data_IF_216714782052
#
_entry.id   IF_216714782052
#
_cell.length_a   1.000
_cell.length_b   1.000
_cell.length_c   1.000
_cell.angle_alpha   90.00
_cell.angle_beta   90.00
_cell.angle_gamma   90.00
#
_symmetry.space_group_name_H-M   'P 1'
#
loop_
_entity.id
_entity.type
_entity.pdbx_description
1 polymer ?
#
# COMPACT_ATOMS: atom_id res chain seq x y z
N UNK A 1 2.07 -18.59 8.17
CA UNK A 1 2.47 -17.79 9.34
C UNK A 1 4.16 -18.32 10.29
N UNK A 2 3.32 -19.83 10.36
CA UNK A 2 4.03 -20.57 11.21
C UNK A 2 5.25 -20.99 11.17
N UNK A 3 5.95 -20.56 9.74
CA UNK A 3 7.61 -20.79 9.41
C UNK A 3 8.30 -19.81 9.84
N UNK A 4 7.59 -18.77 10.20
CA UNK A 4 8.61 -17.38 11.07
C UNK A 4 8.31 -17.83 12.32
N UNK A 5 7.51 -19.09 13.36
CA UNK A 5 8.07 -19.29 14.53
C UNK A 5 9.02 -20.53 14.65
N UNK A 6 10.05 -20.73 14.27
CA UNK A 6 10.82 -22.27 14.16
C UNK A 6 10.96 -22.91 15.69
N UNK A 7 10.91 -21.64 16.90
CA UNK A 7 10.85 -22.25 18.41
C UNK A 7 9.91 -22.76 19.06
N UNK A 8 9.01 -22.02 18.29
CA UNK A 8 7.36 -22.86 19.09
C UNK A 8 6.85 -24.10 18.88
N UNK A 9 6.87 -24.63 19.36
CA UNK A 9 6.79 -26.81 19.40
C UNK A 9 5.31 -26.76 18.16
N UNK A 10 4.31 -25.93 18.64
CA UNK A 10 3.41 -26.20 17.69
C UNK A 10 3.73 -26.19 16.18
N UNK A 11 4.39 -25.30 15.89
CA UNK A 11 5.20 -25.16 14.25
C UNK A 11 6.41 -26.66 13.54
N UNK A 12 6.30 -27.17 14.58
CA UNK A 12 7.09 -28.12 14.55
C UNK A 12 7.27 -28.83 13.38
N UNK A 13 5.92 -29.47 12.75
CA UNK A 13 6.20 -29.96 11.23
C UNK A 13 6.41 -29.05 10.18
N UNK A 14 6.21 -28.30 9.81
CA UNK A 14 6.37 -27.01 9.40
C UNK A 14 7.82 -26.36 9.22
N UNK A 15 8.45 -26.27 10.51
CA UNK A 15 9.93 -26.50 10.56
C UNK A 15 10.62 -27.40 9.98
N UNK A 16 10.51 -28.52 10.19
CA UNK A 16 10.73 -29.94 10.47
C UNK A 16 10.76 -29.91 8.45
N UNK A 17 9.66 -29.52 7.79
CA UNK A 17 9.66 -29.59 6.41
C UNK A 17 10.57 -28.96 5.54
N UNK A 18 10.90 -27.47 6.70
CA UNK A 18 12.08 -25.97 5.73
C UNK A 18 13.00 -26.58 6.25
N UNK A 19 13.24 -27.37 7.21
CA UNK A 19 14.85 -28.05 7.06
C UNK A 19 14.99 -29.20 6.56
N UNK A 20 13.95 -29.96 5.88
CA UNK A 20 14.84 -30.77 4.60
C UNK A 20 15.68 -30.22 3.03
N UNK A 21 15.72 -31.13 2.67
CA UNK A 21 16.85 -30.84 1.56
C UNK A 21 16.37 -29.99 0.43
N UNK A 22 15.07 -30.77 0.37
CA UNK A 22 14.02 -29.73 -0.72
C UNK A 22 13.69 -28.56 -0.84
N UNK A 23 14.08 -27.99 0.67
CA UNK A 23 13.73 -26.35 0.91
C UNK A 23 14.84 -25.35 1.04
N UNK A 24 15.81 -26.08 0.57
CA UNK A 24 17.52 -25.48 1.15
C UNK A 24 17.18 -24.36 0.73
N UNK A 25 17.05 -24.28 -0.78
CA UNK A 25 17.18 -22.47 -1.56
C UNK A 25 15.84 -21.51 -0.71
N UNK A 26 14.89 -22.03 -0.48
CA UNK A 26 13.37 -21.21 0.11
C UNK A 26 14.15 -21.13 1.42
N UNK A 27 14.92 -21.68 2.56
CA UNK A 27 15.08 -21.68 3.60
C UNK A 27 16.21 -20.30 3.76
N UNK A 28 17.06 -20.73 2.82
CA UNK A 28 18.13 -19.36 3.04
C UNK A 28 18.15 -18.24 1.88
N UNK A 29 16.75 -17.81 1.59
CA UNK A 29 16.12 -17.08 1.25
C UNK A 29 16.34 -15.79 1.88
N UNK A 30 16.29 -14.55 1.56
CA UNK A 30 16.62 -13.25 2.28
C UNK A 30 14.80 -13.13 3.29
N UNK A 31 13.77 -13.85 2.67
CA UNK A 31 12.49 -14.16 3.11
C UNK A 31 12.85 -14.47 5.10
N UNK A 32 13.69 -15.39 5.53
CA UNK A 32 13.62 -15.73 6.96
C UNK A 32 15.17 -14.62 7.47
N UNK A 33 15.55 -14.08 6.32
CA UNK A 33 16.56 -13.25 7.33
C UNK A 33 15.85 -11.71 7.06
N UNK A 34 15.14 -10.97 8.11
CA UNK A 34 14.81 -9.48 8.28
C UNK A 34 15.71 -8.53 8.39
N UNK A 35 17.09 -9.26 9.08
CA UNK A 35 18.21 -7.45 9.15
C UNK A 35 18.65 -7.54 7.83
N UNK A 36 18.79 -8.59 6.65
CA UNK A 36 19.47 -8.47 5.49
C UNK A 36 18.27 -7.87 4.90
N UNK A 37 17.09 -8.55 4.44
CA UNK A 37 15.72 -7.71 4.32
C UNK A 37 15.53 -6.05 4.37
N UNK A 38 15.73 -6.11 5.72
CA UNK A 38 15.60 -4.42 5.83
C UNK A 38 16.76 -3.37 5.27
N UNK A 39 17.51 -3.46 4.60
CA UNK A 39 18.74 -3.35 4.12
C UNK A 39 18.40 -2.43 2.33
N UNK A 40 17.21 -3.39 1.74
CA UNK A 40 16.99 -2.85 0.91
C UNK A 40 15.38 -2.15 1.01
N UNK A 41 15.16 -0.97 0.42
CA UNK A 41 13.54 -0.66 0.60
C UNK A 41 12.65 -1.71 -0.55
N UNK A 42 11.61 -1.46 0.06
CA UNK A 42 10.78 -2.20 -0.61
C UNK A 42 10.42 -1.81 -2.17
N UNK A 43 10.30 -2.34 -3.35
CA UNK A 43 9.61 -1.86 -4.20
C UNK A 43 8.47 -0.80 -4.08
N UNK A 44 7.75 -0.42 -4.20
CA UNK A 44 6.79 0.77 -3.77
C UNK A 44 6.83 1.51 -4.24
N UNK A 45 5.78 2.69 -4.37
CA UNK A 45 5.49 3.94 -4.34
C UNK A 45 4.71 4.25 -2.99
N UNK A 46 5.14 5.74 -2.88
CA UNK A 46 4.16 6.43 -1.56
C UNK A 46 2.58 6.40 -1.51
N UNK A 47 2.22 6.19 -0.29
CA UNK A 47 0.76 6.11 0.26
C UNK A 47 0.00 7.60 0.00
N UNK A 48 1.20 8.57 -0.57
CA UNK A 48 0.45 9.85 -0.94
C UNK A 48 -0.11 10.12 -2.12
N UNK A 49 -1.79 10.44 -1.91
CA UNK A 49 -2.27 10.90 -2.95
C UNK A 49 -2.62 12.02 -3.46
N UNK A 50 -3.18 12.42 -4.49
CA UNK A 50 -3.18 13.47 -5.01
C UNK A 50 -3.69 14.61 -3.55
N UNK A 51 -4.34 14.40 -2.66
CA UNK A 51 -4.98 15.20 -1.51
C UNK A 51 -3.57 15.69 -0.56
N UNK A 52 -2.87 14.35 -0.57
CA UNK A 52 -1.98 15.14 0.69
C UNK A 52 -0.60 15.11 -0.04
N UNK A 53 -0.70 15.42 -1.50
CA UNK A 53 1.33 15.27 -2.33
C UNK A 53 1.21 16.69 -2.01
N UNK A 54 2.71 17.33 -2.04
CA UNK A 54 3.29 18.80 -2.24
C UNK A 54 2.74 19.08 -3.18
N UNK A 55 2.03 20.34 -3.42
CA UNK A 55 1.40 21.25 -4.85
C UNK A 55 2.36 21.24 -6.19
N UNK A 56 4.30 21.35 -5.55
CA UNK A 56 5.25 21.46 -5.87
C UNK A 56 5.66 20.34 -7.36
N UNK A 57 5.22 19.41 -6.35
CA UNK A 57 5.21 18.12 -7.70
C UNK A 57 4.21 18.05 -8.61
N UNK A 58 3.67 18.98 -8.67
CA UNK A 58 2.50 18.92 -10.41
C UNK A 58 3.03 20.01 -11.31
N UNK A 59 4.20 20.81 -10.48
CA UNK A 59 4.82 21.94 -11.48
C UNK A 59 4.72 22.14 -12.61
N UNK A 60 5.75 20.98 -13.15
CA UNK A 60 5.56 20.39 -14.93
C UNK A 60 4.62 20.23 -15.26
N UNK A 61 3.61 19.51 -14.78
CA UNK A 61 2.12 19.06 -15.48
C UNK A 61 1.74 20.52 -15.48
N UNK A 62 1.35 21.09 -14.64
CA UNK A 62 0.35 22.59 -14.34
C UNK A 62 1.13 23.37 -15.65
N UNK A 63 2.53 23.65 -15.86
CA UNK A 63 3.29 24.48 -16.88
C UNK A 63 2.53 24.01 -17.96
N UNK A 64 2.23 22.50 -18.59
CA UNK A 64 2.08 21.98 -19.80
C UNK A 64 0.17 22.53 -19.68
N UNK A 65 -0.55 22.95 -19.15
CA UNK A 65 -2.22 23.33 -19.17
C UNK A 65 -1.87 24.67 -19.16
N UNK A 66 -0.81 25.59 -19.02
CA UNK A 66 -1.04 26.92 -19.20
C UNK A 66 -0.54 27.15 -20.85
N UNK A 67 -0.25 26.22 -21.82
CA UNK A 67 -0.27 26.22 -22.93
C UNK A 67 -1.55 26.33 -23.88
N UNK A 68 -1.58 27.54 -24.39
CA UNK A 68 -3.05 26.80 -25.65
C UNK A 68 -3.37 26.11 -26.65
N UNK A 69 -2.75 24.96 -26.20
CA UNK A 69 -3.25 24.02 -26.76
C UNK A 69 -3.60 22.57 -26.02
N UNK A 70 -4.28 21.60 -26.96
CA UNK A 70 -4.82 20.86 -26.15
C UNK A 70 -3.74 19.83 -25.50
N UNK A 71 -3.87 19.53 -24.28
CA UNK A 71 -3.23 18.85 -23.54
C UNK A 71 -2.54 17.55 -24.39
N UNK A 72 -2.83 16.93 -25.61
CA UNK A 72 -2.43 15.59 -26.11
C UNK A 72 -1.56 16.18 -27.17
N UNK A 73 -1.60 16.74 -27.79
CA UNK A 73 -0.96 17.25 -28.54
C UNK A 73 0.78 18.24 -28.19
N UNK A 74 0.68 18.23 -27.22
CA UNK A 74 2.14 18.82 -26.15
C UNK A 74 2.54 18.19 -24.98
N UNK A 75 1.74 16.80 -24.92
CA UNK A 75 2.25 16.25 -24.34
C UNK A 75 3.89 15.93 -24.14
N UNK A 76 4.44 15.81 -22.91
CA UNK A 76 6.23 15.26 -23.08
C UNK A 76 6.23 14.30 -23.50
N UNK A 77 6.82 14.17 -24.36
CA UNK A 77 7.48 13.02 -25.11
C UNK A 77 8.07 11.17 -24.13
N UNK A 78 8.65 12.12 -23.52
CA UNK A 78 9.41 10.91 -22.37
C UNK A 78 8.43 10.30 -21.62
N UNK A 79 7.80 11.47 -20.87
CA UNK A 79 6.14 11.13 -20.02
C UNK A 79 5.59 10.03 -20.75
N UNK A 80 5.65 10.20 -21.97
CA UNK A 80 4.45 8.82 -22.99
C UNK A 80 5.40 7.94 -22.72
N UNK A 81 6.60 7.75 -23.35
CA UNK A 81 7.61 6.71 -23.16
C UNK A 81 7.66 5.90 -22.13
N UNK A 82 7.16 6.26 -20.55
CA UNK A 82 7.49 6.10 -19.58
C UNK A 82 5.94 5.28 -18.99
N UNK A 83 5.13 6.69 -18.89
CA UNK A 83 3.52 5.50 -18.73
C UNK A 83 2.70 4.83 -19.55
N UNK A 84 2.96 4.86 -20.91
CA UNK A 84 2.08 4.24 -21.58
C UNK A 84 2.52 2.45 -21.81
N UNK A 85 3.83 1.87 -20.90
CA UNK A 85 3.90 0.34 -20.86
C UNK A 85 3.42 0.31 -19.68
N UNK A 86 3.27 0.93 -18.72
CA UNK A 86 2.87 1.02 -17.08
C UNK A 86 0.87 0.93 -17.51
N UNK A 87 0.70 1.36 -18.37
CA UNK A 87 -1.23 1.43 -18.51
C UNK A 87 -1.32 0.42 -18.83
N UNK A 88 -0.58 -0.37 -20.11
CA UNK A 88 -0.78 -1.54 -21.10
C UNK A 88 -0.54 -2.70 -20.06
N UNK A 89 0.39 -2.92 -18.91
CA UNK A 89 0.80 -3.94 -18.21
C UNK A 89 -0.80 -3.72 -16.94
N UNK A 90 -1.32 -2.41 -16.71
CA UNK A 90 -2.14 -2.86 -15.63
C UNK A 90 -3.70 -3.24 -16.80
N UNK A 91 -3.61 -2.39 -17.43
CA UNK A 91 -4.53 -3.42 -18.59
C UNK A 91 -4.85 -4.79 -18.90
N UNK A 92 -3.15 -4.96 -18.95
CA UNK A 92 -3.12 -6.80 -19.19
C UNK A 92 -3.73 -7.54 -17.96
N UNK A 93 -3.26 -7.11 -16.83
CA UNK A 93 -3.58 -7.75 -15.62
C UNK A 93 -5.66 -7.56 -15.08
N UNK A 94 -6.11 -6.54 -15.80
CA UNK A 94 -7.06 -6.62 -15.52
C UNK A 94 -7.58 -5.38 -14.41
N UNK A 95 -6.67 -4.69 -13.87
CA UNK A 95 -6.68 -3.69 -13.17
C UNK A 95 -7.68 -2.62 -13.40
N UNK A 96 -7.24 -2.07 -14.50
CA UNK A 96 -7.79 -1.11 -15.36
C UNK A 96 -8.59 -1.52 -16.88
N UNK A 97 -9.56 -0.96 -17.11
CA UNK A 97 -10.02 -1.15 -18.66
C UNK A 97 -10.45 0.16 -19.08
N UNK A 98 -10.69 0.32 -20.44
CA UNK A 98 -11.13 1.43 -21.18
C UNK A 98 -12.84 1.84 -20.76
N UNK A 99 -12.93 3.20 -20.78
CA UNK A 99 -13.94 3.90 -19.61
C UNK A 99 -15.09 3.92 -21.04
N UNK A 100 -14.98 3.86 -21.82
CA UNK A 100 -15.94 4.44 -22.61
C UNK A 100 -17.11 5.56 -22.56
N UNK A 101 -15.91 6.81 -22.39
CA UNK A 101 -16.24 8.16 -22.08
C UNK A 101 -15.80 8.93 -23.07
N UNK A 102 -16.61 10.10 -23.07
CA UNK A 102 -16.27 10.90 -23.90
C UNK A 102 -14.61 11.72 -23.92
N UNK A 103 -13.63 12.24 -24.54
CA UNK A 103 -12.54 12.28 -24.10
C UNK A 103 -12.21 13.60 -23.77
N UNK A 104 -13.13 14.24 -22.43
CA UNK A 104 -13.76 15.62 -21.53
C UNK A 104 -12.88 15.62 -20.70
N UNK A 105 -12.39 16.69 -20.33
CA UNK A 105 -12.09 16.72 -19.04
C UNK A 105 -13.08 17.70 -17.84
N UNK A 106 -14.13 17.54 -18.37
CA UNK A 106 -15.25 17.64 -17.77
C UNK A 106 -16.34 16.49 -17.48
N UNK A 107 -16.22 15.29 -17.97
CA UNK A 107 -16.11 13.70 -18.04
C UNK A 107 -15.49 13.26 -17.07
N UNK A 108 -13.95 13.18 -17.54
CA UNK A 108 -13.30 12.62 -17.03
C UNK A 108 -12.08 12.96 -16.31
N UNK A 109 -12.12 12.78 -14.53
CA UNK A 109 -11.50 13.80 -13.57
C UNK A 109 -10.07 13.80 -13.92
N UNK A 110 -9.33 12.48 -14.26
CA UNK A 110 -7.47 12.39 -14.00
C UNK A 110 -7.05 12.74 -15.46
N UNK A 111 -5.99 13.06 -15.19
CA UNK A 111 -4.84 12.90 -16.38
C UNK A 111 -3.49 12.03 -16.13
N UNK A 112 -2.79 11.40 -16.55
CA UNK A 112 -2.10 10.54 -16.12
C UNK A 112 -0.84 11.39 -16.16
N UNK A 113 0.13 11.37 -15.69
CA UNK A 113 1.27 12.36 -15.71
C UNK A 113 2.83 11.42 -15.54
N UNK A 114 3.95 11.93 -15.89
CA UNK A 114 5.17 11.29 -14.99
C UNK A 114 6.01 12.26 -14.14
N UNK A 115 6.25 11.52 -13.48
CA UNK A 115 6.88 11.88 -12.34
C UNK A 115 7.88 10.71 -11.36
N UNK A 116 8.79 11.34 -10.39
CA UNK A 116 9.84 10.38 -9.64
C UNK A 116 9.47 9.83 -8.54
N UNK A 117 9.19 9.27 -7.29
CA UNK A 117 9.68 8.47 -6.42
C UNK A 117 10.35 9.13 -5.63
N UNK A 118 10.76 9.75 -4.42
CA UNK A 118 11.98 9.98 -3.76
C UNK A 118 13.14 9.10 -3.40
N UNK A 119 13.11 7.72 -3.70
CA UNK A 119 13.65 6.77 -3.04
C UNK A 119 14.32 6.07 -4.46
N UNK A 120 13.25 6.75 -5.79
CA UNK A 120 14.02 6.27 -7.09
C UNK A 120 13.82 8.17 -7.91
N UNK A 121 14.92 8.82 -7.85
CA UNK A 121 14.81 10.16 -8.51
C UNK A 121 15.06 10.07 -9.73
N UNK A 122 15.52 9.11 -10.66
CA UNK A 122 16.26 8.39 -11.82
C UNK A 122 15.10 7.82 -12.46
N UNK A 123 13.90 7.35 -12.07
CA UNK A 123 12.99 6.53 -12.26
C UNK A 123 11.49 7.10 -12.62
N UNK A 124 10.99 7.50 -13.89
CA UNK A 124 10.08 7.79 -14.15
C UNK A 124 8.72 7.14 -13.77
N UNK A 125 7.64 7.35 -13.13
CA UNK A 125 6.38 6.15 -12.75
C UNK A 125 5.17 7.08 -13.36
N UNK A 126 3.95 6.54 -13.41
CA UNK A 126 2.83 6.47 -13.92
C UNK A 126 2.17 7.62 -12.25
N UNK A 127 1.44 8.47 -12.28
CA UNK A 127 1.51 9.48 -11.91
C UNK A 127 -0.28 10.00 -12.17
N UNK A 128 -1.59 10.16 -11.49
CA UNK A 128 -2.87 10.59 -11.96
C UNK A 128 -2.64 12.09 -11.31
N UNK A 129 -2.90 13.15 -12.12
CA UNK A 129 -3.05 14.26 -11.68
C UNK A 129 -4.85 14.26 -11.37
N UNK A 130 -5.43 14.40 -10.27
CA UNK A 130 -6.99 14.72 -10.56
C UNK A 130 -7.04 16.22 -9.80
N UNK A 131 -6.37 16.72 -10.13
CA UNK A 131 -6.51 18.53 -10.38
C UNK A 131 -8.58 19.16 -10.85
N UNK A 132 -8.93 20.01 -9.99
CA UNK A 132 -10.28 20.05 -9.87
C UNK A 132 -10.49 21.21 -10.22
N UNK A 133 -10.09 22.62 -11.11
CA UNK A 133 -10.52 23.66 -10.65
C UNK A 133 -11.69 24.16 -10.86
N UNK A 134 -12.76 23.30 -11.65
CA UNK A 134 -13.77 23.97 -12.10
C UNK A 134 -14.82 23.45 -11.02
N UNK A 135 -14.41 22.35 -10.11
CA UNK A 135 -14.95 21.83 -8.92
C UNK A 135 -16.01 20.71 -9.86
N UNK A 136 -16.00 20.08 -10.83
CA UNK A 136 -16.67 18.92 -11.27
C UNK A 136 -17.12 17.64 -10.49
N UNK A 137 -16.19 17.43 -10.02
CA UNK A 137 -15.92 16.06 -9.23
C UNK A 137 -15.32 16.16 -7.65
N UNK A 138 -16.61 16.92 -6.78
CA UNK A 138 -16.58 17.52 -5.87
C UNK A 138 -16.12 15.95 -4.34
N UNK A 139 -15.21 15.77 -3.76
CA UNK A 139 -14.59 14.87 -3.11
C UNK A 139 -15.15 15.39 -1.70
N UNK A 140 -15.93 14.11 -1.51
CA UNK A 140 -16.70 14.24 0.53
C UNK A 140 -16.32 13.16 0.87
N UNK A 141 -15.70 13.17 2.30
CA UNK A 141 -14.79 12.28 3.05
C UNK A 141 -15.82 11.90 3.61
N UNK A 142 -16.03 10.00 4.13
CA UNK A 142 -16.98 10.52 5.61
C UNK A 142 -16.28 10.45 6.63
N UNK A 143 -17.11 11.41 7.84
CA UNK A 143 -16.52 12.36 8.98
C UNK A 143 -15.73 11.03 10.19
N UNK A 144 -15.92 9.66 9.46
CA UNK A 144 -15.35 8.85 10.54
C UNK A 144 -13.68 8.74 9.61
N UNK A 145 -13.65 8.90 8.51
CA UNK A 145 -12.68 8.69 7.89
C UNK A 145 -11.15 9.61 8.87
N UNK A 146 -10.40 9.18 8.67
CA UNK A 146 -9.10 9.88 9.97
C UNK A 146 -8.11 10.01 8.66
N UNK A 147 -7.47 11.28 8.56
CA UNK A 147 -6.46 11.60 8.56
C UNK A 147 -4.88 11.21 8.13
N UNK A 148 -3.58 10.88 7.70
CA UNK A 148 -2.66 10.35 7.95
C UNK A 148 -1.51 10.95 9.38
N UNK A 149 -2.00 12.10 9.11
CA UNK A 149 -1.33 13.13 10.19
C UNK A 149 -2.42 12.66 11.97
N UNK A 150 -3.15 12.04 11.70
CA UNK A 150 -3.26 11.46 13.11
C UNK A 150 -3.83 9.69 13.24
N UNK A 151 -2.77 8.86 12.15
CA UNK A 151 -2.40 7.87 12.57
C UNK A 151 -1.94 7.66 13.76
N UNK A 152 -1.93 6.58 14.47
CA UNK A 152 -0.79 6.12 15.13
C UNK A 152 1.16 5.96 14.79
N UNK A 153 1.71 6.06 15.64
CA UNK A 153 2.90 5.86 15.23
C UNK A 153 2.78 4.63 16.22
N UNK A 154 4.04 3.48 14.82
CA UNK A 154 3.76 2.51 15.45
C UNK A 154 5.17 2.30 16.59
N UNK A 155 6.21 2.59 16.15
CA UNK A 155 7.38 2.68 17.21
C UNK A 155 7.36 2.84 17.90
N UNK A 156 6.91 4.13 18.69
CA UNK A 156 6.39 4.32 19.94
C UNK A 156 5.83 3.45 20.80
N UNK A 157 4.38 2.68 20.01
CA UNK A 157 3.58 1.67 20.91
C UNK A 157 4.32 0.38 20.86
N UNK A 158 5.11 -0.16 20.02
CA UNK A 158 5.90 -1.24 20.44
C UNK A 158 7.06 -0.88 21.61
N UNK A 159 7.60 0.43 21.87
CA UNK A 159 8.18 0.61 22.78
C UNK A 159 7.71 0.60 24.28
N UNK A 160 6.72 1.42 23.88
CA UNK A 160 6.05 1.31 25.53
C UNK A 160 5.44 -0.20 25.74
N UNK A 161 5.30 -0.78 24.70
CA UNK A 161 4.74 -2.48 25.32
C UNK A 161 6.14 -3.00 25.45
N UNK A 162 7.09 -3.19 25.03
CA UNK A 162 8.45 -3.66 25.54
C UNK A 162 8.77 -3.13 27.01
N UNK A 163 8.74 -2.11 27.21
CA UNK A 163 9.07 -1.66 28.59
C UNK A 163 7.96 -2.47 29.70
N UNK A 164 7.24 -2.49 29.14
CA UNK A 164 6.15 -4.07 30.05
C UNK A 164 6.14 -5.33 29.92
N UNK A 165 7.07 -5.54 29.03
CA UNK A 165 7.05 -6.88 28.34
C UNK A 165 8.29 -7.42 28.02
N UNK A 166 9.50 -7.50 28.85
CA UNK A 166 10.71 -8.05 28.45
C UNK A 166 11.10 -8.71 27.64
N UNK A 167 10.22 -9.40 27.33
CA UNK A 167 10.47 -11.01 26.21
C UNK A 167 9.40 -10.57 24.93
N UNK A 168 8.95 -9.30 25.05
CA UNK A 168 8.26 -8.96 24.06
C UNK A 168 8.69 -9.46 22.50
N UNK A 169 7.72 -9.91 21.52
CA UNK A 169 8.38 -9.84 20.31
C UNK A 169 7.09 -9.27 19.39
N UNK A 170 7.95 -9.07 17.93
CA UNK A 170 6.46 -8.04 17.06
C UNK A 170 6.51 -8.88 15.84
N UNK A 171 5.49 -8.25 15.27
CA UNK A 171 5.21 -8.16 14.01
C UNK A 171 4.61 -7.19 13.30
N UNK A 172 5.33 -6.57 11.84
CA UNK A 172 4.96 -5.78 11.41
C UNK A 172 4.42 -6.59 10.04
N UNK A 173 3.05 -6.28 10.12
CA UNK A 173 2.02 -7.14 8.79
C UNK A 173 1.63 -5.85 8.19
N UNK A 174 2.25 -6.19 6.50
CA UNK A 174 1.73 -5.71 5.85
C UNK A 174 0.77 -6.11 4.23
N UNK A 175 -0.43 -5.17 4.10
CA UNK A 175 -1.62 -5.78 3.19
C UNK A 175 -1.02 -5.63 1.78
N UNK A 176 -0.57 -6.93 0.73
CA UNK A 176 -0.27 -6.41 -0.13
C UNK A 176 -0.85 -5.30 -0.83
N UNK A 177 0.01 -4.40 -1.26
CA UNK A 177 -0.61 -3.46 -2.56
C UNK A 177 0.19 -3.27 -3.72
N UNK A 178 -0.30 -2.87 -4.95
CA UNK A 178 0.73 -2.89 -5.84
C UNK A 178 1.73 -1.09 -5.89
N UNK A 179 2.42 -0.71 -6.79
CA UNK A 179 2.85 0.53 -6.77
C UNK A 179 1.73 1.50 -7.16
N UNK A 180 0.54 1.13 -8.32
CA UNK A 180 -0.20 2.06 -8.32
C UNK A 180 -1.20 2.26 -7.99
N UNK A 181 -1.89 1.36 -6.92
CA UNK A 181 -3.26 0.94 -6.97
C UNK A 181 -3.33 -0.55 -5.41
N UNK A 182 -4.76 0.60 -4.34
CA UNK A 182 -4.75 -0.68 -3.37
C UNK A 182 -6.10 -1.52 -3.88
N UNK A 183 -5.77 -3.05 -2.86
CA UNK A 183 -6.43 -4.36 -4.00
C UNK A 183 -8.06 -3.64 -3.34
N UNK A 184 -8.39 -3.06 -3.54
CA UNK A 184 -9.89 -2.45 -2.84
C UNK A 184 -10.75 -2.16 -4.32
N UNK A 185 -12.00 -3.09 -4.62
CA UNK A 185 -12.64 -3.33 -5.93
C UNK A 185 -13.50 -2.02 -5.75
N UNK A 186 -13.52 -0.84 -6.67
CA UNK A 186 -14.52 -0.16 -6.97
C UNK A 186 -15.59 -0.99 -7.88
N UNK A 187 -16.70 -0.54 -7.33
CA UNK A 187 -17.95 -0.29 -7.33
C UNK A 187 -18.31 -0.09 -8.92
N UNK A 188 -19.07 -0.79 -9.97
CA UNK A 188 -19.27 0.25 -11.37
C UNK A 188 -19.73 1.41 -10.81
N UNK A 189 -20.63 1.91 -10.28
CA UNK A 189 -20.54 3.46 -10.56
C UNK A 189 -19.99 4.07 -9.67
N UNK A 190 -18.72 3.90 -9.03
CA UNK A 190 -17.63 4.49 -8.33
C UNK A 190 -16.56 5.00 -9.43
N UNK A 191 -16.26 3.97 -10.47
CA UNK A 191 -15.30 3.94 -11.83
C UNK A 191 -15.36 5.51 -12.10
N UNK A 192 -15.68 5.91 -12.72
CA UNK A 192 -16.38 7.55 -13.69
C UNK A 192 -15.03 8.03 -12.73
N UNK A 193 -15.39 8.45 -11.60
CA UNK A 193 -14.99 9.29 -10.26
C UNK A 193 -13.76 9.27 -10.23
N UNK A 194 -12.84 8.09 -10.34
CA UNK A 194 -11.41 7.81 -10.49
C UNK A 194 -11.42 7.73 -11.88
N UNK A 195 -11.43 7.71 -13.02
CA UNK A 195 -11.09 7.87 -14.25
C UNK A 195 -10.21 8.46 -14.66
N UNK A 196 -9.14 8.86 -15.65
CA UNK A 196 -8.27 9.14 -16.35
C UNK A 196 -8.09 9.13 -17.80
N UNK A 197 -7.15 10.34 -18.30
CA UNK A 197 -6.73 10.65 -19.69
C UNK A 197 -5.63 10.10 -19.39
N UNK A 198 -4.96 9.35 -20.56
CA UNK A 198 -3.70 8.64 -20.84
C UNK A 198 -3.12 10.26 -21.66
N UNK A 199 -1.65 9.83 -22.48
CA UNK A 199 -1.08 10.84 -22.67
C UNK A 199 -1.50 11.20 -24.19
N UNK A 200 -2.57 10.29 -24.87
CA UNK A 200 -3.24 10.86 -26.52
C UNK A 200 -4.91 10.69 -25.63
N UNK A 201 -5.35 11.41 -25.06
CA UNK A 201 -6.42 11.37 -24.19
C UNK A 201 -7.88 10.23 -24.41
N UNK A 202 -6.63 9.18 -23.83
CA UNK A 202 -7.43 8.07 -23.76
C UNK A 202 -7.93 7.66 -22.96
N UNK A 203 -9.59 7.78 -22.36
CA UNK A 203 -10.21 7.41 -20.97
C UNK A 203 -10.03 5.82 -20.77
N UNK A 204 -9.72 6.02 -19.70
CA UNK A 204 -9.40 4.61 -18.45
C UNK A 204 -10.34 4.52 -17.36
N UNK A 205 -10.70 3.53 -16.88
CA UNK A 205 -11.66 3.63 -15.84
C UNK A 205 -10.36 2.28 -14.55
N UNK A 206 -10.49 3.11 -13.50
CA UNK A 206 -9.59 1.68 -12.48
C UNK A 206 -10.79 0.94 -11.86
N UNK A 207 -10.49 -0.65 -11.71
CA UNK A 207 -11.26 -1.31 -11.09
C UNK A 207 -10.58 -1.61 -9.44
N UNK A 208 -9.81 -1.40 -9.02
CA UNK A 208 -9.41 -1.04 -7.88
C UNK A 208 -8.92 0.34 -7.47
N UNK A 209 -9.01 0.65 -6.01
CA UNK A 209 -9.04 2.09 -5.66
C UNK A 209 -7.10 2.45 -5.97
N UNK A 210 -7.22 3.28 -6.76
CA UNK A 210 -5.69 4.15 -7.40
C UNK A 210 -4.92 5.05 -6.19
N UNK A 211 -4.01 4.64 -6.15
CA UNK A 211 -3.51 5.53 -5.21
C UNK A 211 -3.33 6.82 -5.14
N UNK A 212 -3.33 7.72 -6.21
CA UNK A 212 -3.72 8.79 -6.79
C UNK A 212 -4.70 9.37 -6.45
N UNK A 213 -5.98 8.72 -6.44
CA UNK A 213 -6.96 9.25 -5.96
C UNK A 213 -7.06 9.73 -4.91
N UNK A 214 -7.62 11.53 -4.82
CA UNK A 214 -7.74 12.15 -3.74
C UNK A 214 -8.48 11.19 -2.34
N UNK A 215 -7.41 10.95 -1.23
CA UNK A 215 -7.91 10.40 0.02
C UNK A 215 -7.48 9.04 -0.35
N UNK A 216 -7.41 8.72 -1.07
CA UNK A 216 -7.17 6.75 -1.43
C UNK A 216 -6.84 6.32 0.34
N UNK A 217 -5.55 6.71 0.73
CA UNK A 217 -4.68 6.53 1.83
C UNK A 217 -6.09 6.54 2.80
N UNK A 218 -7.13 7.16 2.90
CA UNK A 218 -7.91 6.96 4.11
C UNK A 218 -8.95 6.34 3.97
N UNK A 219 -9.50 5.56 2.81
CA UNK A 219 -10.10 4.77 2.08
C UNK A 219 -9.45 3.24 2.74
N UNK A 220 -8.01 2.85 2.91
CA UNK A 220 -7.04 1.77 2.97
C UNK A 220 -7.41 1.84 4.29
N UNK A 221 -6.48 2.76 5.14
CA UNK A 221 -6.79 3.46 6.56
C UNK A 221 -8.05 1.92 7.31
N UNK A 222 -8.88 2.73 6.98
CA UNK A 222 -10.88 2.74 7.26
C UNK A 222 -10.58 0.77 6.75
N UNK A 223 -10.52 0.91 5.73
CA UNK A 223 -10.67 -0.84 5.44
C UNK A 223 -10.34 -2.22 6.66
N UNK A 224 -8.49 -1.37 6.44
CA UNK A 224 -7.57 -1.99 7.50
C UNK A 224 -8.15 -2.48 9.01
N UNK A 225 -8.65 -0.97 9.27
CA UNK A 225 -9.47 -1.03 10.54
C UNK A 225 -10.53 -1.88 11.10
N UNK A 226 -11.50 -1.89 9.56
CA UNK A 226 -12.48 -2.53 10.03
C UNK A 226 -12.21 -4.08 9.31
N UNK A 227 -11.43 -4.23 9.25
CA UNK A 227 -10.95 -6.00 9.00
C UNK A 227 -10.42 -6.64 10.37
N UNK A 228 -9.75 -5.73 11.17
CA UNK A 228 -9.51 -5.66 12.29
C UNK A 228 -10.28 -6.13 13.57
N UNK A 229 -11.55 -5.23 13.40
CA UNK A 229 -12.61 -5.26 14.35
C UNK A 229 -13.56 -6.64 15.23
N UNK A 230 -13.08 -7.54 14.12
CA UNK A 230 -13.12 -9.10 13.72
C UNK A 230 -12.31 -9.47 14.76
N UNK A 231 -11.12 -8.89 15.52
CA UNK A 231 -10.14 -9.95 16.64
C UNK A 231 -9.70 -8.43 17.38
N UNK A 232 -10.44 -7.15 17.15
CA UNK A 232 -10.31 -5.88 18.29
C UNK A 232 -10.48 -6.58 19.81
N UNK A 233 -11.51 -7.18 20.01
CA UNK A 233 -11.79 -7.87 21.62
C UNK A 233 -10.61 -8.76 21.90
N UNK A 234 -9.99 -9.55 21.38
CA UNK A 234 -9.07 -10.72 21.46
C UNK A 234 -7.81 -9.90 21.52
N UNK A 235 -7.16 -9.12 20.81
CA UNK A 235 -5.96 -8.78 20.70
C UNK A 235 -5.79 -7.29 21.47
N UNK A 236 -6.86 -6.90 21.96
CA UNK A 236 -7.13 -5.64 23.17
C UNK A 236 -5.95 -4.57 22.25
N UNK A 237 -5.12 -3.94 23.47
CA UNK A 237 -3.92 -3.30 23.13
C UNK A 237 -2.63 -3.85 22.41
N UNK A 238 -2.63 -4.85 22.14
CA UNK A 238 -1.61 -5.45 21.29
C UNK A 238 -1.46 -5.65 19.74
N UNK A 239 -2.34 -5.14 19.07
CA UNK A 239 -2.66 -4.49 18.06
C UNK A 239 -2.58 -2.91 17.56
N UNK A 240 -1.87 -2.56 16.59
CA UNK A 240 -2.17 -1.24 16.11
C UNK A 240 -2.02 -1.19 14.51
N UNK A 241 -2.39 -0.22 13.92
CA UNK A 241 -2.47 0.03 11.61
C UNK A 241 -2.83 1.59 12.04
N UNK A 242 -2.18 1.51 10.16
CA UNK A 242 -1.74 2.72 9.84
C UNK A 242 -1.76 2.19 8.20
N UNK A 243 -2.92 2.69 7.65
CA UNK A 243 -2.81 2.84 6.15
C UNK A 243 -2.75 1.12 5.82
N UNK A 244 -2.18 0.32 5.48
CA UNK A 244 -2.21 -1.25 4.98
C UNK A 244 -0.92 -1.41 5.77
N UNK A 245 -0.35 -1.08 7.11
CA UNK A 245 0.23 -1.59 7.59
C UNK A 245 -0.33 -1.97 9.34
N UNK A 246 -0.06 -2.84 10.09
CA UNK A 246 -0.49 -3.78 11.33
C UNK A 246 0.90 -3.87 12.03
N UNK A 247 0.89 -3.42 13.18
CA UNK A 247 1.72 -3.80 14.42
C UNK A 247 1.12 -4.53 15.23
N UNK A 248 1.81 -6.03 14.87
CA UNK A 248 0.98 -7.28 16.26
C UNK A 248 2.05 -7.31 17.16
N UNK A 249 1.97 -7.14 18.37
CA UNK A 249 2.87 -7.68 19.53
C UNK A 249 1.99 -8.68 20.63
N UNK A 250 3.26 -9.34 21.22
CA UNK A 250 3.00 -10.33 22.41
C UNK A 250 4.37 -10.04 23.24
N UNK A 251 3.71 -11.34 24.10
CA UNK A 251 4.80 -11.09 25.57
C UNK A 251 6.20 -12.04 24.76
N UNK A 252 5.67 -13.49 23.84
CA UNK A 252 6.88 -14.19 23.46
C UNK A 252 6.08 -14.63 21.73
N UNK A 253 7.18 -15.64 21.20
CA UNK A 253 6.80 -16.35 20.11
C UNK A 253 5.70 -16.86 20.15
N UNK A 254 5.26 -17.44 20.97
CA UNK A 254 4.04 -18.65 21.31
C UNK A 254 2.88 -17.63 20.62
N UNK A 255 2.74 -16.77 22.22
CA UNK A 255 1.33 -15.66 21.76
C UNK A 255 1.70 -14.99 20.43
N UNK A 256 2.85 -14.16 20.16
CA UNK A 256 2.79 -13.50 18.79
C UNK A 256 2.57 -14.59 17.53
N UNK A 257 2.81 -16.10 17.45
CA UNK A 257 2.38 -16.40 16.49
C UNK A 257 0.90 -16.88 16.51
N UNK A 258 0.01 -16.96 17.67
CA UNK A 258 -1.66 -16.88 17.45
C UNK A 258 -1.59 -15.47 17.23
N UNK A 259 -1.40 -14.31 17.41
CA UNK A 259 -1.70 -12.85 17.93
C UNK A 259 -1.61 -12.66 15.78
N UNK A 260 -0.20 -12.76 15.19
CA UNK A 260 0.21 -12.71 13.81
C UNK A 260 -0.97 -14.11 12.88
N UNK A 261 -1.61 -14.65 13.28
CA UNK A 261 -2.41 -15.49 12.82
C UNK A 261 -3.54 -15.17 12.78
N UNK A 262 -4.28 -14.53 13.95
CA UNK A 262 -5.65 -14.00 13.62
C UNK A 262 -5.57 -12.50 13.05
N UNK A 263 -5.02 -11.53 13.31
CA UNK A 263 -4.60 -10.81 12.43
C UNK A 263 -4.69 -10.80 10.56
N UNK A 264 -3.90 -12.22 10.71
CA UNK A 264 -3.76 -12.60 9.48
C UNK A 264 -5.34 -13.12 8.85
N UNK A 265 -5.49 -13.93 9.45
CA UNK A 265 -6.99 -14.50 9.23
C UNK A 265 -8.21 -13.33 9.49
N UNK A 266 -7.92 -12.52 10.02
CA UNK A 266 -8.97 -10.93 9.93
C UNK A 266 -8.89 -10.08 9.02
N UNK A 267 -8.17 -9.58 8.19
CA UNK A 267 -7.35 -9.22 7.12
C UNK A 267 -7.66 -10.20 5.58
N UNK A 268 -7.47 -11.49 5.73
CA UNK A 268 -7.73 -12.49 4.53
C UNK A 268 -9.22 -13.28 4.48
N UNK A 269 -10.12 -12.45 5.57
CA UNK A 269 -11.84 -13.49 5.90
C UNK A 269 -12.74 -12.37 4.82
N UNK A 270 -13.57 -13.30 4.39
CA UNK A 270 -14.18 -13.31 3.13
C UNK A 270 -14.35 -11.85 2.68
N UNK A 271 -14.78 -11.23 1.73
CA UNK A 271 -14.15 -11.73 0.44
C UNK A 271 -13.11 -11.51 0.40
N UNK A 272 -12.36 -12.70 -0.05
CA UNK A 272 -10.39 -13.03 0.15
C UNK A 272 -9.85 -12.04 -0.97
N UNK A 273 -9.94 -10.51 -0.72
CA UNK A 273 -9.38 -9.38 -1.70
C UNK A 273 -7.97 -8.80 -0.97
N UNK A 274 -7.81 -9.04 -0.32
CA UNK A 274 -6.72 -9.06 0.62
C UNK A 274 -5.56 -9.65 1.46
N UNK A 275 -4.45 -9.85 0.95
CA UNK A 275 -3.61 -11.12 1.52
C UNK A 275 -2.41 -9.63 2.37
N UNK A 276 -1.84 -10.92 3.53
CA UNK A 276 -0.53 -9.74 3.98
C UNK A 276 0.56 -10.32 2.82
N UNK A 277 1.37 -9.48 2.69
CA UNK A 277 2.23 -9.50 1.92
C UNK A 277 3.78 -10.07 2.80
N UNK A 278 4.13 -11.23 2.84
CA UNK A 278 4.82 -11.81 4.02
C UNK A 278 6.57 -11.23 3.23
N UNK A 279 6.74 -10.67 2.06
CA UNK A 279 8.09 -10.34 1.89
C UNK A 279 8.25 -8.81 2.34
N UNK A 280 7.25 -7.44 2.15
CA UNK A 280 6.55 -6.73 2.88
C UNK A 280 6.77 -6.43 4.57
N UNK A 281 7.00 -7.47 5.09
CA UNK A 281 6.09 -7.68 6.37
C UNK A 281 7.36 -8.11 7.22
N UNK A 282 7.53 -7.98 8.80
CA UNK A 282 8.23 -8.31 8.86
C UNK A 282 7.72 -9.42 10.43
N UNK A 283 8.06 -10.44 10.40
CA UNK A 283 7.75 -11.50 11.55
C UNK A 283 8.66 -11.97 12.85
N UNK A 284 8.47 -11.87 14.16
CA UNK A 284 9.10 -12.43 14.99
C UNK A 284 10.40 -12.07 15.00
N UNK A 285 10.26 -10.56 15.54
CA UNK A 285 11.95 -9.69 15.69
C UNK A 285 11.32 -9.02 16.71
N UNK A 286 12.51 -8.46 17.30
CA UNK A 286 12.54 -7.78 18.11
C UNK A 286 12.41 -6.31 18.34
N UNK A 287 12.45 -6.07 19.10
CA UNK A 287 12.42 -4.13 19.02
C UNK A 287 13.65 -3.43 18.61
N UNK A 288 14.77 -3.74 18.67
CA UNK A 288 16.43 -3.90 18.09
C UNK A 288 16.11 -3.33 16.84
N UNK A 289 15.09 -4.67 16.24
CA UNK A 289 15.41 -4.43 14.76
C UNK A 289 14.61 -3.44 14.02
N UNK A 290 13.03 -3.89 14.55
CA UNK A 290 11.76 -2.42 14.73
C UNK A 290 12.77 -0.71 14.39
N UNK A 291 13.40 -0.63 15.84
CA UNK A 291 14.33 0.65 15.91
C UNK A 291 15.48 0.72 14.92
N UNK A 292 16.06 -0.09 14.33
CA UNK A 292 17.14 -0.10 12.89
C UNK A 292 16.23 0.04 11.74
N UNK A 293 14.67 0.05 11.59
CA UNK A 293 14.25 -0.12 10.36
C UNK A 293 14.06 1.74 9.74
N UNK A 294 14.72 1.44 8.52
CA UNK A 294 14.08 2.92 7.80
C UNK A 294 12.90 3.24 8.01
N UNK A 295 12.81 4.73 7.90
CA UNK A 295 11.19 5.15 8.27
C UNK A 295 10.14 4.50 7.25
N UNK A 296 10.98 4.23 5.87
CA UNK A 296 9.69 3.97 5.18
C UNK A 296 9.46 2.45 5.16
N UNK A 297 9.41 2.01 6.29
CA UNK A 297 9.13 0.62 6.66
C UNK A 297 7.66 0.59 7.52
N UNK A 298 7.84 1.24 8.38
CA UNK A 298 7.44 2.23 9.15
C UNK A 298 5.83 2.84 8.89
N UNK A 299 6.45 3.74 7.61
CA UNK A 299 5.15 4.13 6.84
C UNK A 299 3.81 3.23 5.66
#
# INVERSE_FOLDING_TARGET
>A
MAMFFPEVDTTAHVTAFLKSDQYEAFRNSALFDPRERSKTRPDRRSRTSYKYRDSKFWTEWKAVLEKDRHFSDIYPFDWSLAIRPIIAKLYRAGVMAPAHLENDSRIVPGVATANTEPHRPDTLDLFINYDDPRRLFPITYPPHFIGPDKWPKLLPIAEDFAEKHPNARFALLRIWTAPHFYPLMLGMGNRQATSFQDSVSRPWEWKFLPKDMPGSELSMHNTTGKALENVKERLEDRIAYRGDLILVMAEDGAELLKNCTAATFAVQTRPWLREIDLWKSFVNVDLGLLRELDPVWLD
#
